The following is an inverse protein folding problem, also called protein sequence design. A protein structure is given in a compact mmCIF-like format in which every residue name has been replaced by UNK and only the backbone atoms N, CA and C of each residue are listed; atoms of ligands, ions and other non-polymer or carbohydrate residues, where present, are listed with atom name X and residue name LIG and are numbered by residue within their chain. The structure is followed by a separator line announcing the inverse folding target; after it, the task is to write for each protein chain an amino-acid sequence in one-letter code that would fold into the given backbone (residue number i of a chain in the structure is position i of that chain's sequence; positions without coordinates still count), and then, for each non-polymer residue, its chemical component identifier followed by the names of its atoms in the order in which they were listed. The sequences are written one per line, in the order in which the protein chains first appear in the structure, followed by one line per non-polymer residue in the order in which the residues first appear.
data_IF_201040842387
#
_entry.id   IF_201040842387
#
_cell.length_a   1.000
_cell.length_b   1.000
_cell.length_c   1.000
_cell.angle_alpha   90.00
_cell.angle_beta   90.00
_cell.angle_gamma   90.00
#
_symmetry.space_group_name_H-M   'P 1'
#
loop_
_entity.id
_entity.type
_entity.pdbx_description
1 polymer ?
#
# COMPACT_ATOMS: atom_id res chain seq x y z
N UNK A 1 33.71 -40.90 6.62
CA UNK A 1 32.75 -40.58 7.91
C UNK A 1 32.96 -39.23 8.87
N UNK A 2 33.74 -39.16 9.33
CA UNK A 2 34.52 -37.85 9.88
C UNK A 2 33.78 -36.60 9.02
N UNK A 3 34.99 -36.25 8.15
CA UNK A 3 34.28 -35.62 6.63
C UNK A 3 33.20 -35.29 6.64
N UNK A 4 32.39 -35.92 6.51
CA UNK A 4 31.23 -35.76 5.94
C UNK A 4 30.20 -35.19 7.20
N UNK A 5 30.68 -35.68 8.42
CA UNK A 5 30.14 -34.98 10.11
C UNK A 5 30.40 -33.93 10.14
N UNK A 6 31.67 -33.28 10.13
CA UNK A 6 32.10 -31.97 9.79
C UNK A 6 31.30 -31.30 8.79
N UNK A 7 31.46 -31.54 7.58
CA UNK A 7 30.71 -30.85 6.71
C UNK A 7 29.53 -30.88 6.98
N UNK A 8 28.49 -31.38 7.48
CA UNK A 8 27.44 -31.75 8.03
C UNK A 8 27.12 -30.40 8.45
N UNK A 9 27.45 -30.34 9.71
CA UNK A 9 28.19 -29.58 11.03
C UNK A 9 28.27 -28.39 10.41
N UNK A 10 28.94 -27.87 9.90
CA UNK A 10 29.35 -26.75 9.10
C UNK A 10 28.47 -26.31 8.42
N UNK A 11 27.42 -27.58 7.60
CA UNK A 11 26.30 -26.61 6.76
C UNK A 11 25.16 -26.31 7.26
N UNK A 12 24.75 -27.19 8.35
CA UNK A 12 23.55 -26.41 9.82
C UNK A 12 23.71 -25.37 10.18
N UNK A 13 25.38 -25.06 11.13
CA UNK A 13 25.72 -23.84 11.41
C UNK A 13 25.78 -22.75 10.93
N UNK A 14 26.16 -22.49 9.03
CA UNK A 14 26.55 -21.70 8.74
C UNK A 14 24.55 -21.34 8.09
N UNK A 15 23.62 -22.04 7.58
CA UNK A 15 22.22 -22.43 7.60
C UNK A 15 21.50 -21.44 8.80
N UNK A 16 21.88 -21.88 10.33
CA UNK A 16 21.20 -21.31 10.76
C UNK A 16 21.85 -19.86 11.18
N UNK A 17 22.83 -19.25 10.99
CA UNK A 17 23.10 -18.10 11.02
C UNK A 17 22.82 -17.32 10.00
N UNK A 18 21.94 -17.36 8.79
CA UNK A 18 21.18 -16.92 7.89
C UNK A 18 20.12 -15.91 8.42
N UNK A 19 20.08 -14.67 8.82
CA UNK A 19 18.95 -14.19 9.46
C UNK A 19 18.06 -14.02 8.02
N UNK A 20 16.73 -14.96 8.40
CA UNK A 20 16.11 -14.49 6.59
C UNK A 20 15.44 -13.20 7.18
N UNK A 21 15.71 -11.87 6.71
CA UNK A 21 15.22 -10.86 6.32
C UNK A 21 13.79 -11.15 5.70
N UNK A 22 12.37 -10.68 6.94
CA UNK A 22 11.48 -11.09 6.22
C UNK A 22 11.21 -10.04 5.27
N UNK A 23 10.85 -10.13 3.68
CA UNK A 23 10.38 -9.17 2.68
C UNK A 23 9.47 -8.80 3.21
N UNK A 24 9.43 -7.15 3.10
CA UNK A 24 8.60 -6.51 3.75
C UNK A 24 7.24 -6.36 2.95
N UNK A 25 6.12 -7.31 2.27
CA UNK A 25 5.14 -7.31 1.57
C UNK A 25 4.38 -6.30 1.81
N UNK A 26 4.03 -5.12 0.47
CA UNK A 26 3.16 -4.00 0.45
C UNK A 26 1.74 -4.55 1.06
N UNK A 27 1.29 -4.15 1.95
CA UNK A 27 0.13 -4.34 3.27
C UNK A 27 -1.08 -3.41 2.49
N UNK A 28 -2.13 -3.65 1.64
CA UNK A 28 -3.00 -3.29 1.12
C UNK A 28 -4.11 -2.83 1.70
N UNK A 29 -4.63 -1.67 2.09
CA UNK A 29 -6.11 -1.43 2.97
C UNK A 29 -7.31 -0.86 2.15
N UNK A 30 -8.41 -1.32 2.12
CA UNK A 30 -9.08 -0.91 1.29
C UNK A 30 -10.01 0.16 2.20
N UNK A 31 -10.97 0.92 1.65
CA UNK A 31 -11.66 2.07 1.96
C UNK A 31 -12.40 1.46 2.97
N UNK A 32 -12.60 2.19 4.24
CA UNK A 32 -13.70 2.07 4.97
C UNK A 32 -13.59 0.53 6.13
N UNK A 33 -12.05 0.18 6.46
CA UNK A 33 -12.31 -1.30 7.01
C UNK A 33 -11.83 -0.55 8.34
N UNK A 34 -10.64 -0.12 8.13
CA UNK A 34 -9.38 0.13 9.88
C UNK A 34 -9.54 0.88 10.18
N UNK A 35 -8.99 2.35 8.98
CA UNK A 35 -8.70 3.29 9.93
C UNK A 35 -9.71 4.60 9.49
N UNK A 36 -10.63 4.23 9.02
CA UNK A 36 -11.66 5.31 8.79
C UNK A 36 -12.15 6.54 9.59
N UNK A 37 -12.28 5.50 11.16
CA UNK A 37 -12.79 6.53 12.22
C UNK A 37 -11.47 7.35 13.00
N UNK A 38 -10.20 7.47 12.29
CA UNK A 38 -9.41 8.23 12.92
C UNK A 38 -9.56 9.69 12.83
N UNK A 39 -9.36 10.26 13.78
CA UNK A 39 -9.52 11.57 14.21
C UNK A 39 -8.23 12.24 13.00
N UNK A 40 -9.10 13.45 12.54
CA UNK A 40 -8.30 14.16 11.36
C UNK A 40 -8.41 15.83 11.79
N UNK A 41 -7.49 16.81 11.65
CA UNK A 41 -7.37 17.70 11.78
C UNK A 41 -8.80 18.85 10.78
N UNK A 42 -8.22 18.73 9.76
CA UNK A 42 -8.85 19.39 8.36
C UNK A 42 -9.63 18.29 7.71
N UNK A 43 -10.35 18.59 6.27
CA UNK A 43 -10.36 17.75 5.11
C UNK A 43 -10.11 19.19 4.20
N UNK A 44 -9.52 19.17 2.66
CA UNK A 44 -9.22 19.57 2.11
C UNK A 44 -9.88 18.65 0.69
N UNK A 45 -10.80 20.34 -0.04
CA UNK A 45 -11.29 19.84 -1.18
C UNK A 45 -11.25 21.34 -2.45
N UNK A 46 -11.49 20.57 -3.75
CA UNK A 46 -11.00 21.83 -4.88
C UNK A 46 -12.50 21.96 -4.97
N UNK A 47 -12.60 22.87 -5.79
CA UNK A 47 -14.36 23.55 -6.13
C UNK A 47 -14.48 23.01 -7.56
N UNK A 48 -13.52 22.56 -8.32
CA UNK A 48 -13.66 22.00 -10.02
C UNK A 48 -14.36 20.29 -9.91
N UNK A 49 -14.77 19.67 -8.56
CA UNK A 49 -15.15 18.49 -8.98
C UNK A 49 -16.68 19.00 -9.85
N UNK A 50 -17.43 17.21 -10.11
CA UNK A 50 -18.46 17.05 -11.08
C UNK A 50 -19.28 16.74 -9.44
N UNK A 51 -20.70 17.10 -9.77
CA UNK A 51 -21.97 17.25 -8.51
C UNK A 51 -22.23 15.65 -9.05
N UNK A 52 -22.22 14.49 -9.61
CA UNK A 52 -22.95 13.80 -9.71
C UNK A 52 -22.15 12.61 -8.97
N UNK A 53 -22.38 11.50 -8.44
CA UNK A 53 -21.92 10.50 -7.39
C UNK A 53 -22.38 10.61 -6.09
N UNK A 54 -21.90 9.47 -4.95
CA UNK A 54 -22.30 9.78 -4.24
C UNK A 54 -20.42 9.05 -3.17
N UNK A 55 -20.59 10.11 -2.04
CA UNK A 55 -19.00 9.53 -1.52
C UNK A 55 -19.55 8.03 -0.75
N UNK A 56 -18.13 7.56 -0.50
CA UNK A 56 -18.51 5.98 0.05
C UNK A 56 -17.64 6.54 1.12
N UNK A 57 -17.35 5.05 1.34
CA UNK A 57 -16.54 5.47 2.89
C UNK A 57 -14.95 5.76 2.46
N UNK A 58 -14.40 6.49 3.65
CA UNK A 58 -13.18 6.81 4.05
C UNK A 58 -12.24 6.21 4.83
N UNK A 59 -11.09 6.59 4.33
CA UNK A 59 -10.07 5.78 4.52
C UNK A 59 -8.41 6.48 5.00
N UNK A 60 -7.61 6.40 6.00
CA UNK A 60 -6.65 6.89 6.29
C UNK A 60 -5.12 6.04 6.25
N UNK A 61 -4.03 6.55 6.05
CA UNK A 61 -3.30 6.10 6.75
C UNK A 61 -2.93 5.46 8.36
N UNK A 62 -2.50 4.08 8.31
CA UNK A 62 -2.40 3.81 9.66
C UNK A 62 -1.74 4.82 10.51
N UNK A 63 -1.98 4.41 11.79
CA UNK A 63 -1.48 5.75 12.76
C UNK A 63 -0.08 5.79 12.60
N UNK A 64 0.28 7.08 12.84
CA UNK A 64 2.03 7.21 12.22
C UNK A 64 2.46 7.28 10.56
N UNK A 65 1.42 6.74 10.03
CA UNK A 65 1.83 7.00 8.74
C UNK A 65 0.99 8.12 7.98
N UNK A 66 1.94 8.48 7.10
CA UNK A 66 1.18 9.68 6.37
C UNK A 66 1.18 9.55 4.78
N UNK A 67 0.23 9.96 4.15
CA UNK A 67 0.26 9.51 2.32
C UNK A 67 1.48 10.48 1.84
N UNK A 68 2.07 10.07 1.32
CA UNK A 68 4.10 10.55 0.23
C UNK A 68 3.43 10.40 -1.41
N UNK A 69 2.48 9.68 -1.26
CA UNK A 69 2.45 8.99 -3.03
C UNK A 69 0.88 8.99 -3.60
N UNK A 70 0.60 8.85 -4.77
CA UNK A 70 -0.62 7.62 -5.13
C UNK A 70 -0.33 7.01 -6.38
N UNK A 71 -1.13 6.74 -6.81
CA UNK A 71 -1.27 5.59 -7.60
C UNK A 71 -2.79 5.51 -8.21
N UNK A 72 -3.33 5.89 -10.24
CA UNK A 72 -4.58 5.87 -10.55
C UNK A 72 -4.58 4.95 -11.11
N UNK A 73 -6.19 4.34 -10.93
CA UNK A 73 -7.11 3.36 -11.48
C UNK A 73 -7.65 4.11 -12.92
N UNK A 74 -7.26 3.66 -14.25
CA UNK A 74 -7.89 4.54 -15.26
C UNK A 74 -7.57 3.35 -16.15
N UNK A 75 -9.19 3.64 -17.21
CA UNK A 75 -8.96 2.86 -18.44
C UNK A 75 -7.86 2.78 -19.67
N UNK A 76 -7.63 1.29 -20.23
CA UNK A 76 -7.05 1.26 -20.93
C UNK A 76 -7.29 2.56 -22.02
N UNK A 77 -6.03 2.78 -23.22
CA UNK A 77 -6.39 4.12 -24.22
C UNK A 77 -7.41 3.47 -24.95
N UNK A 78 -8.75 3.69 -25.36
CA UNK A 78 -9.52 3.54 -26.62
C UNK A 78 -9.09 3.86 -27.81
N UNK A 79 -8.41 4.37 -27.98
CA UNK A 79 -7.96 4.96 -29.61
C UNK A 79 -8.23 6.24 -30.06
N UNK A 80 -9.66 5.71 -30.96
CA UNK A 80 -10.25 6.67 -31.34
C UNK A 80 -11.78 6.83 -31.00
N UNK A 81 -12.29 6.09 -29.54
CA UNK A 81 -13.23 6.46 -28.40
C UNK A 81 -13.09 7.15 -27.54
N UNK A 82 -14.25 7.50 -26.98
CA UNK A 82 -13.86 8.41 -25.79
C UNK A 82 -13.65 7.84 -24.35
N UNK A 83 -12.51 7.75 -24.08
CA UNK A 83 -11.62 7.28 -22.59
C UNK A 83 -12.65 7.53 -21.78
N UNK A 84 -12.55 6.54 -20.34
CA UNK A 84 -13.38 7.30 -19.11
C UNK A 84 -12.48 8.03 -18.56
N UNK A 85 -13.38 8.72 -17.37
CA UNK A 85 -12.18 9.42 -16.34
C UNK A 85 -11.74 7.84 -15.10
N UNK A 86 -10.97 9.03 -14.37
CA UNK A 86 -10.78 8.02 -13.46
C UNK A 86 -11.48 7.15 -12.80
N UNK A 87 -11.27 5.86 -12.43
CA UNK A 87 -12.04 4.93 -11.69
C UNK A 87 -11.59 4.37 -10.57
N UNK A 88 -10.54 5.21 -9.96
CA UNK A 88 -10.13 4.72 -8.48
C UNK A 88 -8.42 5.53 -7.75
N UNK A 89 -8.38 5.46 -6.84
CA UNK A 89 -7.66 6.30 -6.17
C UNK A 89 -6.58 5.00 -5.61
N UNK A 90 -4.99 5.13 -5.32
CA UNK A 90 -4.62 4.39 -4.35
C UNK A 90 -3.45 5.17 -3.90
N UNK A 91 -3.39 5.39 -2.00
CA UNK A 91 -2.42 6.14 -1.26
C UNK A 91 -1.11 5.42 -0.87
N UNK A 92 -0.04 5.84 -0.94
CA UNK A 92 1.00 5.24 -0.49
C UNK A 92 1.25 5.74 0.59
N UNK A 93 1.80 4.87 1.60
CA UNK A 93 1.49 5.23 4.11
C UNK A 93 2.84 5.40 3.86
N UNK A 94 3.12 5.76 4.18
CA UNK A 94 5.12 6.33 4.64
C UNK A 94 4.83 6.58 6.20
N UNK A 95 5.86 6.13 6.81
CA UNK A 95 5.68 6.19 8.12
C UNK A 95 7.50 7.54 8.07
N UNK A 96 7.13 8.59 9.54
CA UNK A 96 8.81 9.26 9.17
C UNK A 96 9.42 8.87 9.28
N UNK A 97 10.81 9.51 8.32
CA UNK A 97 11.89 8.98 7.88
C UNK A 97 12.20 8.07 7.12
N UNK A 98 11.30 6.81 7.33
CA UNK A 98 10.96 5.65 6.55
C UNK A 98 10.70 5.69 5.35
N UNK A 99 11.45 5.55 3.82
CA UNK A 99 10.61 6.15 2.68
C UNK A 99 10.17 4.63 2.45
N UNK A 100 9.75 3.32 3.09
CA UNK A 100 9.77 2.23 2.38
C UNK A 100 7.86 2.28 2.64
N UNK A 101 7.38 2.48 1.41
CA UNK A 101 5.98 2.16 1.28
C UNK A 101 5.57 0.49 1.59
N UNK A 102 5.32 0.44 2.94
CA UNK A 102 4.73 -1.12 3.55
C UNK A 102 3.07 -0.75 3.24
N UNK A 103 2.78 0.54 3.37
CA UNK A 103 1.13 0.31 3.35
C UNK A 103 0.45 0.74 2.24
N UNK A 104 -0.55 0.89 1.92
CA UNK A 104 -1.70 1.67 0.78
C UNK A 104 -2.59 1.67 1.17
N UNK A 105 -3.33 2.59 0.54
CA UNK A 105 -5.04 2.72 0.69
C UNK A 105 -5.62 2.68 -0.48
N UNK A 106 -6.40 1.95 -0.58
CA UNK A 106 -6.81 1.65 -2.22
C UNK A 106 -8.31 2.17 -1.84
N UNK A 107 -8.99 2.48 -2.97
CA UNK A 107 -10.42 3.05 -2.78
C UNK A 107 -11.11 2.04 -3.52
N UNK A 108 -12.34 1.83 -2.47
CA UNK A 108 -13.53 0.45 -3.19
C UNK A 108 -13.72 0.74 -4.56
N UNK A 109 -13.88 0.07 -5.51
CA UNK A 109 -14.64 -0.03 -6.29
C UNK A 109 -16.17 -0.62 -6.38
N UNK A 110 -17.27 0.62 -6.44
CA UNK A 110 -18.34 -0.08 -5.56
C UNK A 110 -19.03 -0.39 -6.83
#
# INVERSE_FOLDING_TARGET
MALLYVAILCLLTVVSSVEVVPEDQPRVIHAGTTFGLRNYSSILTVPNGEKFGIWMWSELCPENFYATGFSLRIESNQYGSDDTALNGIRLFCVQNEDRRFIYSVESHTG
#
